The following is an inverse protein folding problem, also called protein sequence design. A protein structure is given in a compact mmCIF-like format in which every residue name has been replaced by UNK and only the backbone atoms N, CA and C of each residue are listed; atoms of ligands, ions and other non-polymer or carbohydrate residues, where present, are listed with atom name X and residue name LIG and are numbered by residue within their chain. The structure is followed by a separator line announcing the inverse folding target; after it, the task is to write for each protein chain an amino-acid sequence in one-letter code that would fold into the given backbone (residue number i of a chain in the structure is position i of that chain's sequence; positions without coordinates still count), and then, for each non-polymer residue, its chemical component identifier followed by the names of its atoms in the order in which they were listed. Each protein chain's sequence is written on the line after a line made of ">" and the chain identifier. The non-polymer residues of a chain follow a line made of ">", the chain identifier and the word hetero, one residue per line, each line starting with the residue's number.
data_IF_496227896725
#
_entry.id   IF_496227896725
#
_cell.length_a   1.000
_cell.length_b   1.000
_cell.length_c   1.000
_cell.angle_alpha   90.00
_cell.angle_beta   90.00
_cell.angle_gamma   90.00
#
_symmetry.space_group_name_H-M   'P 1'
#
loop_
_entity.id
_entity.type
_entity.pdbx_description
1 polymer ?
#
# COMPACT_ATOMS: atom_id res chain seq x y z
N UNK A 1 2.48 44.60 -36.15
CA UNK A 1 3.23 43.34 -35.40
C UNK A 1 2.47 43.21 -33.49
N UNK A 2 1.48 42.44 -34.08
CA UNK A 2 0.67 42.15 -32.61
C UNK A 2 1.44 41.78 -31.38
N UNK A 3 1.05 41.84 -29.93
CA UNK A 3 1.72 41.99 -28.90
C UNK A 3 1.67 40.24 -28.91
N UNK A 4 3.05 39.65 -28.40
CA UNK A 4 3.14 38.12 -27.35
C UNK A 4 2.56 37.82 -26.29
N UNK A 5 1.35 37.26 -26.48
CA UNK A 5 0.59 37.04 -25.30
C UNK A 5 1.42 35.91 -24.73
N UNK A 6 2.24 36.22 -23.40
CA UNK A 6 2.76 35.30 -22.77
C UNK A 6 2.05 34.82 -21.97
N UNK A 7 1.59 33.29 -21.90
CA UNK A 7 1.08 32.62 -21.60
C UNK A 7 1.70 32.15 -20.00
N UNK A 8 1.37 33.04 -19.13
CA UNK A 8 1.85 32.42 -17.73
C UNK A 8 1.16 31.27 -17.23
N UNK A 9 1.68 29.77 -17.39
CA UNK A 9 1.09 28.72 -16.71
C UNK A 9 1.63 28.30 -15.23
N UNK A 10 1.19 29.40 -14.69
CA UNK A 10 1.83 29.12 -13.03
C UNK A 10 0.44 27.83 -12.61
N UNK A 11 0.74 26.86 -12.11
CA UNK A 11 0.11 26.40 -11.53
C UNK A 11 -1.36 26.42 -10.70
N UNK A 12 -2.72 25.85 -11.32
CA UNK A 12 -3.94 26.17 -10.31
C UNK A 12 -3.89 26.11 -9.30
N UNK A 13 -4.38 26.84 -8.12
CA UNK A 13 -5.13 26.95 -7.17
C UNK A 13 -5.24 25.20 -6.67
N UNK A 14 -5.69 24.94 -7.57
CA UNK A 14 -6.46 22.99 -7.60
C UNK A 14 -5.33 21.86 -7.59
N UNK A 15 -3.88 21.96 -8.22
CA UNK A 15 -2.69 21.72 -8.44
C UNK A 15 -1.67 21.86 -8.06
N UNK A 16 -1.69 23.08 -7.25
CA UNK A 16 -0.65 23.64 -6.20
C UNK A 16 -1.33 23.15 -4.81
N UNK A 17 -2.54 22.98 -4.28
CA UNK A 17 -3.55 22.05 -3.07
C UNK A 17 -2.65 20.34 -3.56
N UNK A 18 -3.24 19.80 -4.50
CA UNK A 18 -2.82 18.68 -4.83
C UNK A 18 -1.62 17.94 -4.61
N UNK A 19 -0.13 18.88 -5.19
CA UNK A 19 1.09 18.90 -5.23
C UNK A 19 1.37 19.03 -3.57
N UNK A 20 0.60 20.13 -2.79
CA UNK A 20 1.06 20.27 -1.16
C UNK A 20 0.54 18.70 -0.56
N UNK A 21 -0.68 18.42 -0.88
CA UNK A 21 -0.87 17.27 -0.37
C UNK A 21 -0.26 15.64 -0.19
N UNK A 22 0.14 16.07 -1.66
CA UNK A 22 0.99 14.49 -2.03
C UNK A 22 2.71 14.82 -1.39
N UNK A 23 3.65 16.26 -1.06
CA UNK A 23 4.57 16.37 -0.22
C UNK A 23 4.15 16.13 1.46
N UNK A 24 2.87 16.51 1.76
CA UNK A 24 2.78 15.95 2.91
C UNK A 24 2.14 14.24 3.28
N UNK A 25 2.32 13.50 2.59
CA UNK A 25 1.79 12.47 2.70
C UNK A 25 3.57 11.66 2.08
N UNK A 26 4.27 11.53 1.82
CA UNK A 26 4.93 11.90 1.60
C UNK A 26 6.25 11.65 2.69
N UNK A 27 6.14 12.71 3.16
CA UNK A 27 6.91 13.38 4.60
C UNK A 27 6.07 12.90 5.42
N UNK A 28 4.95 12.58 5.34
CA UNK A 28 4.47 11.58 6.57
C UNK A 28 4.61 10.20 6.46
N UNK A 29 5.03 9.35 5.56
CA UNK A 29 5.80 7.99 5.21
C UNK A 29 7.35 7.99 5.48
N UNK A 30 8.21 9.26 5.47
CA UNK A 30 9.55 9.41 5.44
C UNK A 30 9.72 9.53 7.36
N UNK A 31 8.58 10.33 7.85
CA UNK A 31 8.69 10.38 9.38
C UNK A 31 8.28 8.87 10.47
N UNK A 32 7.41 8.56 9.64
CA UNK A 32 6.68 6.80 9.89
C UNK A 32 8.32 5.58 9.51
N UNK A 33 9.38 6.11 9.19
CA UNK A 33 9.97 5.28 8.35
C UNK A 33 10.93 5.62 9.69
N UNK A 34 11.64 6.86 10.11
CA UNK A 34 12.55 7.47 10.84
C UNK A 34 11.99 6.86 12.17
N UNK A 35 11.40 7.45 13.07
CA UNK A 35 10.40 7.10 14.81
C UNK A 35 9.38 6.84 14.92
N UNK A 36 8.97 6.04 13.42
CA UNK A 36 7.50 4.91 13.93
C UNK A 36 6.50 5.99 14.00
N UNK A 37 4.95 5.33 13.87
CA UNK A 37 3.70 5.77 13.84
C UNK A 37 3.51 6.45 14.65
N UNK A 38 4.05 5.79 16.12
CA UNK A 38 3.43 6.30 17.45
C UNK A 38 4.54 8.06 17.77
N UNK A 39 6.05 8.13 17.07
CA UNK A 39 6.86 8.75 17.32
C UNK A 39 6.28 10.19 15.69
N UNK A 40 5.31 9.74 15.28
CA UNK A 40 4.91 11.28 14.26
C UNK A 40 4.10 12.21 14.81
N UNK A 41 4.56 13.37 14.32
CA UNK A 41 4.23 14.69 14.64
C UNK A 41 3.72 15.70 13.83
N UNK A 42 2.61 16.40 13.78
CA UNK A 42 2.67 17.32 12.88
C UNK A 42 3.67 18.32 12.35
N UNK A 43 4.25 18.72 13.68
CA UNK A 43 5.55 19.57 13.81
C UNK A 43 6.77 18.77 12.47
N UNK A 44 6.99 17.36 12.73
CA UNK A 44 8.08 16.59 12.04
C UNK A 44 7.08 16.76 10.49
N UNK A 45 6.07 16.23 10.43
CA UNK A 45 5.62 15.84 8.84
C UNK A 45 5.78 17.64 8.10
N UNK A 46 5.28 18.80 8.43
CA UNK A 46 5.39 19.88 8.04
C UNK A 46 6.99 20.01 7.84
N UNK A 47 8.18 19.72 8.62
CA UNK A 47 9.72 20.63 8.45
C UNK A 47 9.86 19.19 7.16
N UNK A 48 9.41 17.70 7.49
CA UNK A 48 9.87 17.35 6.46
C UNK A 48 9.02 17.70 4.96
N UNK A 49 8.30 17.91 5.01
CA UNK A 49 7.31 18.38 3.82
C UNK A 49 7.57 20.11 3.40
N UNK A 50 8.64 20.55 4.29
CA UNK A 50 8.57 22.07 3.43
C UNK A 50 7.69 22.77 3.81
N UNK A 51 6.35 22.65 4.53
CA UNK A 51 5.19 23.16 4.74
C UNK A 51 5.03 23.64 6.06
N UNK A 52 4.39 24.82 6.44
CA UNK A 52 3.88 25.14 7.22
C UNK A 52 2.61 24.80 8.11
N UNK A 53 2.28 24.19 9.51
CA UNK A 53 0.99 23.82 9.99
C UNK A 53 -0.15 24.54 9.59
N UNK A 54 0.00 25.93 8.84
CA UNK A 54 -1.23 26.07 8.13
C UNK A 54 -1.78 25.56 6.80
N UNK A 55 -1.08 24.88 6.02
CA UNK A 55 -1.04 24.12 4.83
C UNK A 55 -1.13 22.45 5.22
N UNK A 56 -0.91 22.14 6.59
CA UNK A 56 -1.21 20.61 7.43
C UNK A 56 -2.31 21.09 7.52
N UNK A 57 -3.12 21.58 8.12
CA UNK A 57 -4.65 22.13 8.79
C UNK A 57 -5.64 22.31 7.44
N UNK A 58 -4.93 22.65 6.58
CA UNK A 58 -6.10 23.02 5.11
C UNK A 58 -6.32 21.51 4.46
N UNK A 59 -5.04 20.45 5.09
CA UNK A 59 -5.02 19.23 4.13
C UNK A 59 -5.81 18.24 5.27
N UNK A 60 -5.35 18.31 6.30
CA UNK A 60 -5.71 17.15 7.19
C UNK A 60 -6.11 17.79 9.08
N UNK A 61 -7.29 16.96 9.09
CA UNK A 61 -8.08 17.71 10.45
C UNK A 61 -6.88 17.78 11.77
N UNK A 62 -6.52 16.46 11.89
CA UNK A 62 -5.17 15.90 12.62
C UNK A 62 -4.03 14.76 12.26
N UNK A 63 -3.40 14.61 13.49
CA UNK A 63 -2.17 13.91 12.58
C UNK A 63 -2.24 12.38 12.71
N UNK A 64 -3.64 11.86 13.23
CA UNK A 64 -4.32 10.54 12.46
C UNK A 64 -4.67 10.74 11.48
N UNK A 65 -5.74 11.72 11.11
CA UNK A 65 -6.05 12.06 9.55
C UNK A 65 -5.32 11.85 8.92
N UNK A 66 -3.82 12.42 9.02
CA UNK A 66 -2.57 12.45 7.96
C UNK A 66 -1.77 11.07 8.14
N UNK A 67 -2.05 10.77 9.35
CA UNK A 67 -1.72 8.65 9.08
C UNK A 67 -2.24 7.89 8.34
N UNK A 68 -3.80 8.39 8.70
CA UNK A 68 -4.76 7.50 7.60
C UNK A 68 -4.53 7.54 6.28
N UNK A 69 -4.47 8.81 5.99
CA UNK A 69 -4.53 9.07 4.33
C UNK A 69 -2.61 8.61 4.02
N UNK A 70 -1.87 8.59 4.80
CA UNK A 70 -0.30 8.17 4.51
C UNK A 70 -0.60 6.35 3.71
N UNK A 71 -1.31 5.87 4.99
CA UNK A 71 -1.76 4.31 4.95
C UNK A 71 -2.62 4.10 3.55
N UNK A 72 -3.53 4.76 3.25
CA UNK A 72 -4.43 4.31 2.33
C UNK A 72 -3.27 5.06 0.94
N UNK A 73 -2.99 5.89 0.93
CA UNK A 73 -1.78 6.32 -0.46
C UNK A 73 -1.04 4.94 -0.13
N UNK A 74 -0.43 4.22 0.55
CA UNK A 74 0.52 2.84 0.42
C UNK A 74 -0.27 1.84 -0.44
N UNK A 75 -1.56 1.81 0.67
CA UNK A 75 -2.19 0.83 -0.01
C UNK A 75 -2.80 1.28 -1.48
N UNK A 76 -2.73 2.07 -1.71
CA UNK A 76 -3.42 2.56 -2.92
C UNK A 76 -2.74 1.95 -4.27
N UNK A 77 -1.08 2.55 -3.98
CA UNK A 77 0.13 2.57 -4.48
C UNK A 77 0.65 1.04 -4.59
N UNK A 78 0.47 0.16 -3.54
CA UNK A 78 0.49 -1.17 -3.71
C UNK A 78 -0.21 -2.16 -4.82
N UNK A 79 -1.62 -1.32 -4.85
CA UNK A 79 -3.20 -2.45 -5.36
C UNK A 79 -2.64 -2.09 -6.81
N UNK A 80 -2.21 -0.67 -6.94
CA UNK A 80 -1.80 -0.09 -8.38
C UNK A 80 -0.71 -0.90 -9.07
N UNK A 81 -0.29 -1.31 -8.67
CA UNK A 81 1.50 -1.91 -9.15
C UNK A 81 1.33 -3.37 -8.98
N UNK A 82 0.05 -3.97 -8.02
CA UNK A 82 -0.14 -5.44 -8.23
C UNK A 82 -1.10 -5.58 -9.42
N UNK A 83 -2.11 -4.45 -9.81
CA UNK A 83 -2.72 -4.45 -10.94
C UNK A 83 -2.24 -4.33 -12.31
N UNK A 84 -1.45 -3.20 -12.22
CA UNK A 84 -0.79 -3.37 -12.95
C UNK A 84 0.38 -4.54 -13.92
N UNK A 85 1.35 -5.53 -12.79
CA UNK A 85 2.20 -6.01 -12.99
C UNK A 85 1.17 -7.50 -13.36
N UNK A 86 -0.33 -7.33 -13.24
CA UNK A 86 -1.29 -8.65 -13.20
C UNK A 86 -1.63 -8.19 -14.77
N UNK A 87 -2.03 -7.38 -15.41
CA UNK A 87 -2.70 -6.59 -16.42
C UNK A 87 -2.33 -7.53 -17.56
N UNK A 88 -2.65 -7.70 -18.32
CA UNK A 88 -2.08 -8.83 -19.85
C UNK A 88 -1.35 -9.73 -19.66
N UNK A 89 -1.15 -10.67 -18.20
CA UNK A 89 -0.32 -11.51 -18.08
C UNK A 89 -0.87 -12.69 -18.55
N UNK A 90 -0.45 -13.59 -19.19
CA UNK A 90 -0.96 -14.83 -19.68
C UNK A 90 0.00 -15.83 -18.80
N UNK A 91 -0.76 -16.60 -18.61
CA UNK A 91 -0.18 -18.04 -17.69
C UNK A 91 -1.46 -18.22 -16.77
N UNK A 92 -0.91 -19.66 -16.01
CA UNK A 92 -1.77 -20.01 -14.80
C UNK A 92 -2.13 -19.35 -13.35
N UNK A 93 -3.10 -19.92 -12.86
CA UNK A 93 -3.45 -19.05 -11.61
C UNK A 93 -2.26 -19.09 -10.81
N UNK A 94 -1.09 -20.11 -10.72
CA UNK A 94 -0.15 -20.50 -10.00
C UNK A 94 0.94 -19.16 -10.02
N UNK A 95 0.58 -18.71 -11.82
CA UNK A 95 1.79 -17.84 -12.36
C UNK A 95 1.69 -16.41 -11.66
N UNK A 96 0.31 -16.28 -11.74
CA UNK A 96 -0.41 -14.54 -11.55
C UNK A 96 -0.34 -14.88 -10.08
N UNK A 97 -0.13 -15.57 -8.90
CA UNK A 97 -0.27 -15.36 -7.76
C UNK A 97 1.16 -15.46 -7.27
N UNK A 98 2.01 -15.99 -8.00
CA UNK A 98 3.67 -15.42 -8.10
C UNK A 98 3.48 -14.01 -8.17
N UNK A 99 3.60 -13.32 -8.93
CA UNK A 99 3.88 -12.09 -9.59
C UNK A 99 3.31 -11.12 -8.58
N UNK A 100 1.78 -11.48 -7.88
CA UNK A 100 1.26 -10.69 -6.78
C UNK A 100 2.16 -10.72 -5.59
N UNK A 101 2.79 -11.94 -5.31
CA UNK A 101 3.15 -12.40 -4.18
C UNK A 101 4.70 -11.70 -4.06
N UNK A 102 5.46 -11.65 -5.15
CA UNK A 102 6.39 -11.01 -5.45
C UNK A 102 6.85 -9.28 -5.65
N UNK A 103 5.36 -8.74 -6.44
CA UNK A 103 4.78 -7.56 -5.88
C UNK A 103 4.83 -6.55 -4.78
N UNK A 104 4.32 -7.62 -4.12
CA UNK A 104 3.79 -7.37 -2.71
C UNK A 104 4.96 -7.26 -1.48
N UNK A 105 5.93 -8.63 -1.95
CA UNK A 105 7.22 -8.86 -1.07
C UNK A 105 8.23 -7.88 -1.25
N UNK A 106 8.39 -7.25 -3.08
CA UNK A 106 9.54 -6.86 -3.18
C UNK A 106 9.19 -5.33 -3.00
N UNK A 107 7.75 -4.57 -2.66
CA UNK A 107 7.32 -3.40 -2.91
C UNK A 107 8.31 -3.27 -0.99
N UNK A 108 7.58 -3.87 -0.10
CA UNK A 108 8.12 -3.76 1.36
C UNK A 108 9.56 -3.87 1.63
N UNK A 109 10.23 -4.82 1.03
CA UNK A 109 11.71 -5.40 0.62
C UNK A 109 12.43 -3.87 0.05
N UNK A 110 11.95 -3.05 -1.00
CA UNK A 110 12.56 -2.10 -1.54
C UNK A 110 12.28 -0.64 -0.26
N UNK A 111 11.24 -1.01 0.06
CA UNK A 111 10.91 0.83 1.13
C UNK A 111 10.87 0.27 2.58
N UNK A 112 12.23 0.16 3.02
CA UNK A 112 11.87 0.17 4.82
C UNK A 112 10.57 0.88 5.24
N UNK A 113 10.07 1.81 4.79
CA UNK A 113 9.60 2.73 5.70
C UNK A 113 8.13 2.59 5.34
N UNK A 114 8.16 1.97 3.69
CA UNK A 114 6.42 0.86 3.95
C UNK A 114 6.22 -0.23 4.91
N UNK A 115 7.58 -1.38 4.51
CA UNK A 115 7.52 -2.28 5.79
C UNK A 115 7.62 -1.75 7.49
N UNK A 116 8.24 -0.74 7.60
CA UNK A 116 7.67 -0.35 9.25
C UNK A 116 6.25 0.20 9.36
N UNK A 117 5.14 0.56 8.22
CA UNK A 117 4.06 1.05 8.39
C UNK A 117 3.26 0.23 8.43
N UNK A 118 3.63 -1.13 7.69
CA UNK A 118 2.93 -2.64 8.02
C UNK A 118 3.05 -3.31 9.51
N UNK A 119 4.12 -3.21 9.60
CA UNK A 119 4.84 -3.74 11.07
C UNK A 119 3.79 -3.22 11.96
N UNK A 120 4.11 -1.71 12.20
CA UNK A 120 3.29 -1.18 13.13
C UNK A 120 1.93 -0.88 13.12
N UNK A 121 1.69 -1.34 12.09
CA UNK A 121 -0.30 -0.64 12.39
C UNK A 121 -0.93 -1.76 13.08
N UNK A 122 -0.72 -3.13 13.70
CA UNK A 122 -1.56 -3.35 14.57
C UNK A 122 -1.43 -2.70 15.78
N UNK A 123 -0.51 -2.13 16.06
CA UNK A 123 -0.82 -1.40 17.27
C UNK A 123 -1.61 0.14 17.17
N UNK A 124 -1.61 0.51 16.50
CA UNK A 124 -2.68 1.36 15.77
C UNK A 124 -4.34 1.57 15.66
N UNK A 125 -5.30 1.72 16.17
CA UNK A 125 -6.08 0.96 16.44
C UNK A 125 -6.70 0.73 14.70
N UNK A 126 -6.68 2.82 14.77
CA UNK A 126 -7.52 3.21 13.09
C UNK A 126 -6.40 3.17 11.94
N UNK A 127 -5.10 2.52 11.78
CA UNK A 127 -3.71 2.00 11.04
C UNK A 127 -4.44 0.24 10.65
N UNK A 128 -4.58 0.15 11.94
CA UNK A 128 -5.46 -1.25 12.19
C UNK A 128 -6.36 -1.64 11.12
N UNK A 129 -7.62 -0.94 11.56
CA UNK A 129 -8.78 -0.86 10.55
C UNK A 129 -8.61 -0.56 9.12
N UNK A 130 -7.31 0.43 8.87
CA UNK A 130 -7.09 0.84 7.45
C UNK A 130 -6.28 -0.19 6.98
N UNK A 131 -5.62 -0.83 7.55
CA UNK A 131 -5.12 -2.41 7.06
C UNK A 131 -6.01 -3.49 6.86
N UNK A 132 -7.02 -4.06 7.36
CA UNK A 132 -8.18 -4.53 7.70
C UNK A 132 -8.74 -4.84 6.13
N UNK A 133 -9.48 -3.20 5.92
CA UNK A 133 -9.88 -2.88 4.99
C UNK A 133 -9.20 -2.91 3.46
N UNK A 134 -8.09 -2.53 3.62
CA UNK A 134 -6.91 -3.19 2.77
C UNK A 134 -6.28 -4.61 2.43
N UNK A 135 -6.70 -5.92 3.47
CA UNK A 135 -6.76 -7.15 3.10
C UNK A 135 -8.36 -7.43 2.42
N UNK A 136 -9.26 -6.66 2.84
CA UNK A 136 -10.45 -6.75 1.23
C UNK A 136 -10.07 -6.29 0.38
N UNK A 137 -9.91 -5.55 -0.06
CA UNK A 137 -9.63 -4.80 -1.46
C UNK A 137 -8.21 -5.99 -2.23
N UNK A 138 -7.48 -6.54 -1.54
CA UNK A 138 -6.29 -7.28 -2.16
C UNK A 138 -6.98 -8.87 -2.06
N UNK A 139 -8.06 -9.36 -1.44
CA UNK A 139 -8.78 -10.74 -1.25
C UNK A 139 -9.38 -10.21 -2.69
N UNK A 140 -10.36 -9.43 -3.20
CA UNK A 140 -10.81 -9.03 -4.32
C UNK A 140 -10.04 -8.87 -5.59
N UNK A 141 -8.50 -8.24 -5.51
CA UNK A 141 -8.04 -8.31 -6.64
C UNK A 141 -7.36 -9.94 -7.15
N UNK A 142 -7.20 -10.59 -5.75
CA UNK A 142 -6.78 -12.02 -5.63
C UNK A 142 -8.23 -12.78 -6.70
N UNK A 143 -8.95 -12.51 -6.32
CA UNK A 143 -10.24 -13.40 -6.70
C UNK A 143 -10.35 -12.67 -8.30
N UNK A 144 -10.51 -11.49 -8.53
CA UNK A 144 -10.74 -10.91 -10.10
C UNK A 144 -9.57 -11.25 -11.02
N UNK A 145 -7.96 -10.94 -10.56
CA UNK A 145 -7.13 -10.58 -11.18
C UNK A 145 -6.42 -11.79 -11.25
N UNK A 146 -6.11 -12.71 -10.27
CA UNK A 146 -5.20 -13.78 -10.06
C UNK A 146 -5.96 -14.86 -10.53
N UNK A 147 -7.14 -15.43 -9.78
CA UNK A 147 -7.88 -16.44 -9.98
C UNK A 147 -9.23 -16.37 -11.22
N UNK A 148 -9.62 -15.21 -11.27
CA UNK A 148 -10.91 -14.98 -12.45
C UNK A 148 -11.62 -15.53 -12.24
N UNK A 149 -12.42 -15.43 -10.76
CA UNK A 149 -13.12 -16.40 -10.56
C UNK A 149 -14.42 -15.86 -10.81
N UNK A 150 -15.51 -16.85 -11.24
CA UNK A 150 -17.02 -16.72 -11.53
C UNK A 150 -17.36 -16.06 -10.76
N UNK A 151 -18.41 -14.86 -10.94
CA UNK A 151 -19.11 -14.35 -9.97
C UNK A 151 -20.06 -14.74 -8.96
N UNK A 152 -20.49 -16.46 -9.60
CA UNK A 152 -20.96 -17.42 -8.31
C UNK A 152 -20.82 -18.25 -7.61
N UNK A 153 -19.12 -18.13 -7.63
CA UNK A 153 -18.58 -18.84 -6.87
C UNK A 153 -17.60 -17.63 -5.98
N UNK A 154 -17.76 -16.88 -5.99
CA UNK A 154 -17.02 -15.52 -5.40
C UNK A 154 -17.04 -15.33 -3.80
N UNK A 155 -18.29 -15.71 -3.62
CA UNK A 155 -18.53 -15.77 -1.88
C UNK A 155 -17.99 -16.43 -1.01
N UNK A 156 -18.08 -18.23 -1.79
CA UNK A 156 -17.58 -18.73 -0.98
C UNK A 156 -16.12 -18.78 -1.18
N UNK A 157 -15.74 -18.38 -2.36
CA UNK A 157 -13.84 -18.20 -1.84
C UNK A 157 -13.35 -16.89 -1.58
N UNK A 158 -14.29 -15.97 -0.93
CA UNK A 158 -14.02 -15.20 -0.58
C UNK A 158 -13.14 -15.04 1.18
N UNK A 159 -13.94 -15.96 1.98
CA UNK A 159 -13.05 -15.95 3.15
C UNK A 159 -12.18 -16.70 3.44
N UNK A 160 -11.57 -17.83 2.29
CA UNK A 160 -10.04 -18.15 1.92
C UNK A 160 -9.38 -17.13 1.44
N UNK A 161 -9.33 -16.26 0.35
CA UNK A 161 -8.85 -15.34 0.09
C UNK A 161 -8.24 -14.05 1.36
N UNK A 162 -9.32 -14.08 1.93
CA UNK A 162 -9.26 -12.93 2.96
C UNK A 162 -7.95 -13.83 3.50
N UNK A 163 -7.89 -14.78 4.64
CA UNK A 163 -7.16 -15.62 4.82
C UNK A 163 -5.48 -15.55 4.48
N UNK A 164 -5.44 -16.14 3.33
CA UNK A 164 -4.68 -15.74 1.94
C UNK A 164 -3.64 -14.55 2.40
N UNK A 165 -4.58 -13.59 2.15
CA UNK A 165 -3.94 -12.11 1.86
C UNK A 165 -3.40 -11.94 3.84
N UNK A 166 -4.06 -11.93 4.02
CA UNK A 166 -4.20 -11.45 5.72
C UNK A 166 -2.19 -12.74 6.21
N UNK A 167 -2.71 -13.71 6.19
CA UNK A 167 -1.40 -14.38 6.20
C UNK A 167 -0.46 -14.40 5.11
N UNK A 168 -0.42 -14.05 4.05
CA UNK A 168 0.83 -13.43 3.55
C UNK A 168 1.07 -11.88 3.73
N UNK A 169 0.38 -11.11 4.42
CA UNK A 169 0.64 -9.94 4.98
C UNK A 169 1.45 -10.18 6.24
N UNK A 170 1.24 -11.10 7.17
CA UNK A 170 1.54 -11.50 8.31
C UNK A 170 2.99 -12.04 8.21
N UNK A 171 3.18 -12.74 7.26
CA UNK A 171 4.21 -13.48 7.02
C UNK A 171 5.51 -12.72 6.25
N UNK A 172 5.63 -12.08 5.47
CA UNK A 172 5.95 -10.94 4.65
C UNK A 172 7.09 -10.13 5.97
N UNK A 173 5.63 -9.58 6.15
CA UNK A 173 6.67 -8.51 7.57
C UNK A 173 6.99 -8.95 8.60
N UNK A 174 7.09 -10.70 8.70
CA UNK A 174 7.83 -11.21 9.54
C UNK A 174 8.83 -11.79 9.59
N UNK A 175 9.34 -12.00 7.85
CA UNK A 175 10.43 -12.62 7.34
C UNK A 175 11.15 -11.01 6.88
N UNK A 176 10.61 -9.96 6.81
CA UNK A 176 11.22 -8.27 6.88
C UNK A 176 12.54 -8.68 8.45
N UNK A 177 11.42 -8.76 9.60
CA UNK A 177 11.99 -9.05 10.52
C UNK A 177 12.87 -9.68 11.20
N UNK A 178 13.82 -10.55 9.97
CA UNK A 178 14.48 -11.62 10.12
C UNK A 178 13.34 -12.57 10.40
N UNK A 179 12.43 -13.21 10.85
CA UNK A 179 11.69 -14.26 11.99
C UNK A 179 11.38 -15.50 11.10
N UNK A 180 11.79 -15.39 9.53
CA UNK A 180 11.28 -16.54 9.21
C UNK A 180 12.41 -16.45 7.91
N UNK A 181 13.48 -18.03 8.36
CA UNK A 181 14.87 -17.90 7.78
C UNK A 181 14.61 -18.53 6.34
N UNK A 182 13.98 -17.34 5.51
CA UNK A 182 13.88 -18.08 3.86
C UNK A 182 14.41 -16.79 3.33
N UNK A 183 15.01 -17.18 1.95
CA UNK A 183 15.36 -16.48 0.95
C UNK A 183 13.95 -15.77 0.45
N UNK A 184 14.19 -14.44 -0.28
CA UNK A 184 13.06 -14.18 -0.75
C UNK A 184 12.46 -14.73 -1.45
N UNK A 185 12.94 -15.51 -2.76
CA UNK A 185 12.42 -16.79 -3.38
C UNK A 185 11.91 -17.47 -2.89
N UNK A 186 12.50 -18.04 -1.99
CA UNK A 186 11.01 -19.40 -1.55
C UNK A 186 10.23 -18.34 -0.71
N UNK A 187 10.52 -17.73 -0.37
CA UNK A 187 9.16 -17.04 0.57
C UNK A 187 8.36 -17.02 -0.39
N UNK A 188 8.44 -16.12 -1.82
CA UNK A 188 7.23 -16.40 -2.78
C UNK A 188 7.10 -17.30 -3.01
N UNK A 189 7.82 -18.44 -3.36
CA UNK A 189 7.69 -19.70 -4.00
C UNK A 189 6.24 -20.39 -2.57
N UNK A 190 6.68 -20.30 -1.48
CA UNK A 190 6.23 -21.10 -0.11
C UNK A 190 4.88 -20.16 -0.43
N UNK A 191 4.61 -19.18 -0.23
CA UNK A 191 3.13 -18.49 0.07
C UNK A 191 2.27 -18.28 -1.61
N UNK A 192 3.21 -18.76 -2.32
CA UNK A 192 2.62 -19.28 -3.64
C UNK A 192 1.51 -20.29 -3.86
N UNK A 193 2.40 -21.85 -3.01
CA UNK A 193 2.34 -23.01 -3.31
C UNK A 193 1.17 -23.04 -2.61
N UNK A 194 1.30 -22.41 -1.13
CA UNK A 194 0.20 -22.64 0.14
C UNK A 194 -1.62 -21.23 -0.34
N UNK A 195 -0.86 -20.61 -1.12
CA UNK A 195 -2.10 -19.95 -1.21
C UNK A 195 -2.91 -20.30 -1.96
N UNK A 196 -2.35 -21.24 -3.56
CA UNK A 196 -3.06 -21.30 -4.48
C UNK A 196 -3.60 -22.64 -4.24
N UNK A 197 -2.96 -23.85 -3.04
CA UNK A 197 -3.92 -24.61 -2.36
C UNK A 197 -5.16 -24.45 -2.10
N UNK A 198 -5.18 -23.64 -1.02
CA UNK A 198 -5.70 -22.99 -0.03
C UNK A 198 -7.23 -22.56 -1.06
N UNK A 199 -6.74 -22.13 -2.22
CA UNK A 199 -8.16 -21.25 -3.30
C UNK A 199 -8.73 -22.56 -4.24
N UNK A 200 -7.71 -23.29 -4.41
CA UNK A 200 -8.04 -24.37 -5.49
C UNK A 200 -8.80 -25.51 -5.19
N UNK A 201 -8.71 -26.03 -3.75
CA UNK A 201 -8.97 -26.92 -3.48
C UNK A 201 -10.83 -27.15 -3.36
#
# INVERSE_FOLDING_TARGET
>A
MPPAVRTYRGASAEERRTLRRARLLEAGLDVVGEVGVVGVTVDAVCAHAGLTKRYFYETFTDRDAALDAVADAVYGRLHAAMVSALRGRRGDERARAMTAVEVFAGTLDADPRVARLYAESPGHPRLLARRDAAVDVFADLVLDEVLRVDPRDRERLRTAAVLVVAGTTHLVTRWLDGGVPLGRLELVEEITRVGTRALLA
#
